data_IF_784684509068
#
_entry.id   IF_784684509068
#
_cell.length_a   1.000
_cell.length_b   1.000
_cell.length_c   1.000
_cell.angle_alpha   90.00
_cell.angle_beta   90.00
_cell.angle_gamma   90.00
#
_symmetry.space_group_name_H-M   'P 1'
#
loop_
_entity.id
_entity.type
_entity.pdbx_description
1 polymer ?
#
# COMPACT_ATOMS: atom_id res chain seq x y z
N UNK A 1 -9.68 -64.77 10.46
CA UNK A 1 -11.20 -64.10 10.19
C UNK A 1 -10.96 -62.82 11.54
N UNK A 2 -10.47 -61.71 10.57
CA UNK A 2 -11.58 -60.86 10.64
C UNK A 2 -11.89 -59.81 11.71
N UNK A 3 -11.32 -58.95 12.23
CA UNK A 3 -11.59 -57.07 11.84
C UNK A 3 -10.60 -56.32 11.96
N UNK A 4 -11.16 -54.83 11.59
CA UNK A 4 -10.14 -54.31 10.84
C UNK A 4 -8.92 -53.43 11.71
N UNK A 5 -8.24 -52.76 10.45
CA UNK A 5 -7.60 -51.11 10.57
C UNK A 5 -7.97 -50.29 11.33
N UNK A 6 -7.31 -49.61 12.27
CA UNK A 6 -7.41 -48.30 12.69
C UNK A 6 -6.42 -47.38 11.99
N UNK A 7 -6.47 -46.60 10.50
CA UNK A 7 -5.85 -45.82 10.27
C UNK A 7 -6.31 -44.26 10.85
N UNK A 8 -5.40 -44.17 11.31
CA UNK A 8 -5.13 -42.70 12.11
C UNK A 8 -4.72 -42.08 10.96
N UNK A 9 -6.19 -40.75 10.53
CA UNK A 9 -6.34 -40.00 9.55
C UNK A 9 -5.36 -38.83 10.59
N UNK A 10 -4.18 -38.58 10.29
CA UNK A 10 -4.15 -37.31 10.26
C UNK A 10 -4.34 -35.70 9.79
N UNK A 11 -5.11 -34.81 10.51
CA UNK A 11 -6.15 -33.99 10.18
C UNK A 11 -4.95 -32.70 9.61
N UNK A 12 -5.58 -32.46 8.39
CA UNK A 12 -4.69 -31.55 7.79
C UNK A 12 -5.15 -30.30 8.40
N UNK A 13 -4.30 -29.82 9.33
CA UNK A 13 -4.62 -27.97 9.60
C UNK A 13 -4.91 -27.60 8.15
N UNK A 14 -6.21 -27.18 8.51
CA UNK A 14 -6.81 -25.53 7.69
C UNK A 14 -5.88 -24.76 8.09
N UNK A 15 -4.69 -24.13 6.87
CA UNK A 15 -3.68 -23.03 7.23
C UNK A 15 -5.19 -21.78 7.19
N UNK A 16 -5.43 -21.11 8.25
CA UNK A 16 -5.69 -20.04 7.81
C UNK A 16 -5.35 -18.77 7.55
N UNK A 17 -5.97 -17.91 6.49
CA UNK A 17 -5.35 -17.13 5.33
C UNK A 17 -4.16 -16.23 6.55
N UNK A 18 -2.96 -16.25 5.91
CA UNK A 18 -2.52 -15.30 6.89
C UNK A 18 -2.50 -14.17 6.31
N UNK A 19 -2.79 -13.02 6.76
CA UNK A 19 -2.80 -11.55 6.32
C UNK A 19 -1.61 -11.03 6.34
N UNK A 20 -1.17 -9.90 5.37
CA UNK A 20 -0.17 -9.53 5.24
C UNK A 20 -0.01 -8.25 6.60
N UNK A 21 0.83 -8.64 7.34
CA UNK A 21 1.00 -7.81 8.43
C UNK A 21 1.53 -6.64 7.84
N UNK A 22 1.56 -5.22 7.24
CA UNK A 22 1.34 -4.12 7.25
C UNK A 22 1.15 -3.56 8.53
N UNK A 23 2.25 -2.37 9.28
CA UNK A 23 2.28 -1.70 10.54
C UNK A 23 2.63 -0.44 10.29
N UNK A 24 2.10 0.75 10.69
CA UNK A 24 1.96 2.00 10.64
C UNK A 24 3.25 2.42 11.70
N UNK A 25 4.40 2.76 11.54
CA UNK A 25 5.32 3.13 12.58
C UNK A 25 5.71 4.47 12.80
N UNK A 26 5.27 4.92 14.42
CA UNK A 26 4.25 6.63 13.84
C UNK A 26 5.59 7.34 14.85
N UNK A 27 6.15 6.88 15.46
CA UNK A 27 7.02 6.77 16.40
C UNK A 27 8.41 5.92 16.24
N UNK A 28 9.24 6.89 17.02
CA UNK A 28 10.74 5.81 16.62
C UNK A 28 10.64 4.86 17.91
N UNK A 29 9.96 4.58 18.78
CA UNK A 29 9.39 3.66 19.87
C UNK A 29 8.76 2.71 18.96
N UNK A 30 8.01 2.63 17.82
CA UNK A 30 7.35 1.99 17.20
C UNK A 30 8.08 1.68 16.20
N UNK A 31 9.38 1.50 15.65
CA UNK A 31 9.95 1.46 14.80
C UNK A 31 11.04 0.36 15.42
N UNK A 32 11.62 1.00 16.73
CA UNK A 32 12.46 -0.29 17.33
C UNK A 32 11.87 -1.70 17.67
N UNK A 33 10.39 -1.05 18.46
CA UNK A 33 9.34 -2.34 18.95
C UNK A 33 8.97 -3.40 18.01
N UNK A 34 8.43 -2.77 16.36
CA UNK A 34 8.47 -3.53 15.51
C UNK A 34 9.58 -4.41 14.64
N UNK A 35 10.95 -3.37 14.72
CA UNK A 35 11.91 -4.65 14.29
C UNK A 35 12.76 -5.64 15.24
N UNK A 36 12.48 -5.63 16.47
CA UNK A 36 13.00 -6.18 17.52
C UNK A 36 11.85 -7.62 17.52
N UNK A 37 10.61 -7.17 16.95
CA UNK A 37 9.27 -8.52 17.13
C UNK A 37 9.05 -9.20 16.01
N UNK A 38 9.90 -8.77 14.75
CA UNK A 38 10.05 -9.42 13.68
C UNK A 38 11.71 -9.38 13.15
N UNK A 39 12.09 -10.54 13.58
CA UNK A 39 13.64 -10.37 13.07
C UNK A 39 13.61 -10.68 11.52
N UNK A 40 12.59 -10.45 10.79
CA UNK A 40 13.05 -10.36 9.55
C UNK A 40 11.76 -10.26 8.87
N UNK A 41 12.07 -8.41 8.61
CA UNK A 41 10.82 -7.46 8.41
C UNK A 41 11.71 -6.85 7.38
N UNK A 42 10.78 -5.88 6.79
CA UNK A 42 11.00 -4.30 6.30
C UNK A 42 10.51 -3.00 6.77
N UNK A 43 10.77 -2.10 6.25
CA UNK A 43 10.56 -1.05 6.62
C UNK A 43 9.99 -0.04 5.15
N UNK A 44 9.40 0.48 4.75
CA UNK A 44 8.84 1.22 3.97
C UNK A 44 8.55 2.66 4.14
N UNK A 45 9.64 3.34 4.01
CA UNK A 45 9.55 5.12 4.28
C UNK A 45 8.63 5.99 3.01
N UNK A 46 7.53 5.94 2.85
CA UNK A 46 6.51 6.66 2.01
C UNK A 46 6.30 8.10 1.94
N UNK A 47 6.38 8.42 0.61
CA UNK A 47 6.18 10.02 0.52
C UNK A 47 4.96 10.22 0.17
N UNK A 48 4.50 11.30 -0.30
CA UNK A 48 3.34 11.93 -1.12
C UNK A 48 3.03 11.96 -2.79
N UNK A 49 4.24 11.70 -2.98
CA UNK A 49 4.05 11.14 -4.83
C UNK A 49 3.80 9.70 -5.34
N UNK A 50 3.39 10.10 -6.89
CA UNK A 50 2.83 8.87 -7.77
C UNK A 50 4.27 8.04 -7.78
N UNK A 51 5.64 8.65 -7.40
CA UNK A 51 6.98 7.24 -7.38
C UNK A 51 6.50 6.45 -5.90
N UNK A 52 5.96 7.10 -5.06
CA UNK A 52 5.58 5.84 -3.73
C UNK A 52 4.72 5.13 -4.02
N UNK A 53 3.82 5.34 -4.87
CA UNK A 53 2.88 3.96 -5.12
C UNK A 53 2.98 3.57 -6.13
N UNK A 54 3.64 3.94 -7.14
CA UNK A 54 4.16 2.60 -8.07
C UNK A 54 5.19 1.57 -7.33
N UNK A 55 6.12 2.71 -6.22
CA UNK A 55 6.81 1.68 -5.62
C UNK A 55 6.87 0.58 -4.21
N UNK A 56 4.96 0.95 -3.52
CA UNK A 56 4.32 0.38 -2.98
C UNK A 56 3.68 -0.90 -3.85
N UNK A 57 3.35 -0.68 -4.88
CA UNK A 57 2.83 -1.36 -5.96
C UNK A 57 3.68 -2.82 -6.32
N UNK A 58 4.67 -2.07 -6.74
CA UNK A 58 6.05 -3.33 -6.83
C UNK A 58 5.88 -4.37 -5.75
N UNK A 59 6.05 -3.78 -4.61
CA UNK A 59 5.97 -4.39 -2.94
C UNK A 59 4.88 -5.53 -3.12
N UNK A 60 3.89 -4.90 -3.23
CA UNK A 60 2.75 -5.35 -3.33
C UNK A 60 2.53 -7.05 -3.83
N UNK A 61 3.06 -6.58 -4.89
CA UNK A 61 3.26 -7.86 -6.01
C UNK A 61 4.14 -8.79 -5.27
N UNK A 62 5.08 -8.63 -4.39
CA UNK A 62 5.96 -9.32 -3.55
C UNK A 62 5.28 -10.26 -2.48
N UNK A 63 4.88 -9.13 -1.64
CA UNK A 63 3.84 -9.55 -0.72
C UNK A 63 2.46 -10.05 -1.24
N UNK A 64 2.13 -10.31 -2.01
CA UNK A 64 1.25 -11.63 -2.49
C UNK A 64 1.81 -13.25 -2.39
N UNK A 65 2.59 -13.21 -3.01
CA UNK A 65 3.83 -14.18 -3.07
C UNK A 65 4.80 -14.76 -2.10
N UNK A 66 4.97 -13.78 -0.90
CA UNK A 66 6.31 -13.69 -0.18
C UNK A 66 5.22 -13.68 1.53
N UNK A 67 6.03 -13.79 2.38
CA UNK A 67 5.66 -13.41 4.13
C UNK A 67 6.46 -12.66 4.54
N UNK A 68 6.17 -11.19 4.41
CA UNK A 68 7.33 -10.18 5.14
C UNK A 68 6.34 -8.76 5.62
N UNK A 69 6.53 -9.38 7.01
CA UNK A 69 5.89 -8.23 8.08
C UNK A 69 6.78 -6.89 7.43
N UNK A 70 6.20 -5.63 7.22
CA UNK A 70 6.47 -4.32 6.68
C UNK A 70 5.82 -3.53 7.17
N UNK A 71 7.06 -2.50 8.15
CA UNK A 71 6.65 -1.05 8.73
C UNK A 71 6.54 0.02 7.74
N UNK A 72 5.68 0.75 7.89
CA UNK A 72 5.08 2.13 6.84
C UNK A 72 5.40 3.14 7.67
N UNK A 73 6.35 3.82 6.66
CA UNK A 73 6.47 5.33 7.68
C UNK A 73 5.80 6.74 6.42
N UNK A 74 5.05 7.09 6.81
CA UNK A 74 4.45 8.36 6.13
C UNK A 74 5.59 9.70 6.31
N UNK A 75 6.50 9.91 5.32
CA UNK A 75 7.35 10.80 6.03
C UNK A 75 7.38 11.96 6.01
N UNK A 76 6.15 12.52 5.59
CA UNK A 76 5.67 14.04 6.35
C UNK A 76 5.24 14.08 7.46
N UNK A 77 4.81 13.21 7.78
CA UNK A 77 3.69 13.04 8.79
C UNK A 77 4.69 13.37 10.46
N UNK A 78 5.26 11.49 10.12
CA UNK A 78 6.05 10.82 11.19
C UNK A 78 7.64 10.78 10.97
N UNK A 79 8.09 12.18 10.61
CA UNK A 79 9.45 12.61 10.20
C UNK A 79 10.28 11.87 11.81
N UNK A 80 10.11 12.10 12.82
CA UNK A 80 10.94 10.91 13.94
C UNK A 80 10.80 9.98 13.79
N UNK A 81 10.49 9.30 13.35
CA UNK A 81 10.25 7.78 12.84
C UNK A 81 11.42 7.37 11.91
N UNK A 82 10.60 7.99 10.55
CA UNK A 82 11.51 8.43 9.68
C UNK A 82 13.43 8.72 9.74
N UNK A 83 13.29 9.60 10.72
CA UNK A 83 14.55 10.00 10.78
C UNK A 83 15.22 8.67 11.87
N UNK A 84 14.63 8.83 12.88
CA UNK A 84 15.33 6.78 13.46
C UNK A 84 15.70 6.34 12.57
N UNK A 85 15.06 5.98 11.70
CA UNK A 85 15.80 4.57 11.15
C UNK A 85 17.05 5.08 10.17
N UNK A 86 16.91 5.89 9.84
CA UNK A 86 18.19 6.82 9.21
C UNK A 86 19.41 6.79 10.76
N UNK A 87 18.96 7.03 11.56
CA UNK A 87 19.91 7.29 12.93
C UNK A 87 20.39 5.92 13.13
N UNK A 88 19.37 4.49 12.99
CA UNK A 88 19.86 3.11 13.42
C UNK A 88 20.60 2.51 12.27
N UNK A 89 20.54 2.77 10.87
CA UNK A 89 20.93 2.25 10.03
C UNK A 89 22.21 2.73 9.25
N UNK A 90 22.42 4.35 9.58
CA UNK A 90 23.21 5.09 9.09
C UNK A 90 23.28 5.41 6.82
N UNK A 91 21.48 5.08 6.77
CA UNK A 91 21.16 4.86 5.45
C UNK A 91 21.05 6.50 5.18
N UNK A 92 20.77 7.14 3.93
CA UNK A 92 20.38 8.45 3.50
C UNK A 92 19.34 8.09 3.32
N UNK A 93 18.56 9.28 4.10
CA UNK A 93 16.96 9.49 3.81
C UNK A 93 16.47 9.34 2.28
N UNK A 94 15.66 8.29 1.91
CA UNK A 94 15.02 8.85 0.42
C UNK A 94 13.56 8.51 0.97
N UNK A 95 12.38 8.93 -0.24
CA UNK A 95 11.53 8.41 -0.88
C UNK A 95 10.77 8.66 -2.26
N UNK A 96 10.04 7.29 -2.25
CA UNK A 96 10.14 5.93 -1.54
C UNK A 96 11.37 5.65 -1.35
N UNK A 97 11.73 4.30 -0.14
CA UNK A 97 12.61 3.97 0.25
C UNK A 97 12.19 2.53 0.86
N UNK A 98 12.51 1.48 0.67
CA UNK A 98 12.45 0.53 0.90
C UNK A 98 13.69 -0.57 1.95
N UNK A 99 13.70 -0.80 2.84
CA UNK A 99 14.80 -1.02 3.63
C UNK A 99 14.70 -2.78 4.10
N UNK A 100 15.14 -3.80 3.78
CA UNK A 100 15.30 -4.86 4.35
C UNK A 100 15.61 -5.02 5.64
N UNK A 101 15.34 -5.62 6.55
CA UNK A 101 15.96 -5.97 7.91
C UNK A 101 16.07 -7.41 8.31
N UNK A 102 17.31 -8.16 8.96
CA UNK A 102 17.54 -9.27 9.76
C UNK A 102 17.99 -8.90 10.98
N UNK A 103 17.60 -9.46 11.92
CA UNK A 103 17.72 -9.66 13.43
C UNK A 103 18.46 -7.91 13.55
N UNK A 104 17.32 -6.84 13.26
CA UNK A 104 17.27 -5.53 13.37
C UNK A 104 18.55 -4.80 12.40
N UNK A 105 19.27 -5.59 11.99
CA UNK A 105 20.10 -4.95 10.59
C UNK A 105 19.80 -4.72 9.70
N UNK A 106 20.47 -3.48 9.11
CA UNK A 106 19.78 -3.32 7.54
C UNK A 106 20.46 -4.44 6.59
N UNK A 107 19.76 -4.88 5.74
CA UNK A 107 20.33 -5.87 4.84
C UNK A 107 20.25 -6.00 3.50
N UNK A 108 19.29 -4.88 2.73
CA UNK A 108 19.18 -4.43 1.84
C UNK A 108 18.45 -2.99 1.96
N UNK A 109 18.71 -2.07 1.23
CA UNK A 109 18.26 -0.67 0.23
C UNK A 109 17.38 -1.09 -1.20
N UNK A 110 16.49 -0.63 -1.12
CA UNK A 110 16.31 -0.14 -2.61
C UNK A 110 15.51 1.01 -2.26
N UNK A 111 15.30 2.32 -3.12
CA UNK A 111 14.69 3.30 -2.81
C UNK A 111 14.49 4.22 -4.51
N UNK A 112 13.38 4.86 -4.48
CA UNK A 112 12.91 6.24 -5.66
C UNK A 112 12.53 5.11 -6.59
N UNK A 113 13.17 5.21 -7.58
CA UNK A 113 12.83 4.82 -9.28
C UNK A 113 13.50 3.16 -9.38
N UNK A 114 14.27 2.76 -8.24
CA UNK A 114 14.77 1.59 -8.19
C UNK A 114 13.85 0.40 -7.69
N UNK A 115 13.28 0.97 -6.86
CA UNK A 115 12.12 0.03 -6.47
C UNK A 115 11.17 -0.74 -7.86
N UNK A 116 11.33 -2.05 -8.18
CA UNK A 116 11.27 -2.69 -9.50
C UNK A 116 11.66 -3.89 -8.76
N UNK A 117 10.38 -4.86 -10.24
CA UNK A 117 10.35 -6.22 -10.10
C UNK A 117 12.01 -6.87 -9.75
N UNK A 118 12.80 -6.35 -11.04
CA UNK A 118 13.90 -6.94 -10.76
C UNK A 118 15.09 -6.77 -9.95
N UNK A 119 15.08 -5.26 -9.34
CA UNK A 119 15.51 -5.19 -7.97
C UNK A 119 15.10 -5.86 -6.95
N UNK A 120 13.86 -6.30 -6.75
CA UNK A 120 13.39 -7.09 -5.41
C UNK A 120 13.51 -8.64 -5.92
N UNK A 121 13.27 -9.28 -6.79
CA UNK A 121 12.98 -10.84 -7.18
C UNK A 121 14.29 -11.16 -6.66
N UNK A 122 15.61 -10.73 -6.65
CA UNK A 122 16.83 -11.57 -5.95
C UNK A 122 16.79 -11.87 -4.78
N UNK A 123 16.58 -10.59 -3.79
CA UNK A 123 16.40 -10.41 -2.74
C UNK A 123 15.27 -11.01 -1.83
N UNK A 124 14.09 -10.94 -2.60
CA UNK A 124 12.90 -12.12 -2.08
C UNK A 124 13.12 -13.24 -2.29
N UNK A 125 13.24 -13.55 -3.39
CA UNK A 125 13.80 -15.30 -3.53
C UNK A 125 14.60 -15.76 -2.38
N UNK A 126 15.64 -15.19 -2.07
CA UNK A 126 17.03 -15.79 -1.35
C UNK A 126 16.73 -15.60 0.11
N UNK A 127 16.00 -14.51 0.43
CA UNK A 127 15.84 -13.96 1.73
C UNK A 127 14.65 -14.18 2.65
N UNK A 128 13.40 -13.84 1.75
CA UNK A 128 12.01 -13.94 2.05
C UNK A 128 11.28 -15.12 1.93
N UNK A 129 10.74 -15.42 2.66
CA UNK A 129 9.99 -16.94 2.71
C UNK A 129 8.54 -16.96 1.64
N UNK A 130 8.70 -17.76 0.81
CA UNK A 130 6.84 -18.22 0.08
C UNK A 130 6.31 -18.25 1.10
N UNK A 131 4.78 -17.52 0.70
CA UNK A 131 3.47 -18.07 1.56
C UNK A 131 2.61 -18.87 0.53
N UNK A 132 2.51 -19.47 1.99
CA UNK A 132 1.76 -21.24 1.66
C UNK A 132 0.52 -20.84 1.24
N UNK A 133 0.11 -19.74 0.80
CA UNK A 133 -1.26 -19.49 0.24
C UNK A 133 -1.63 -18.24 -0.62
N UNK A 134 -2.38 -17.82 -1.31
CA UNK A 134 -2.58 -16.89 -1.88
C UNK A 134 -3.65 -15.50 -0.88
N UNK A 135 -2.69 -14.78 -0.43
CA UNK A 135 -3.03 -13.54 0.65
C UNK A 135 -3.20 -12.54 0.08
N UNK A 136 -4.25 -11.67 0.55
CA UNK A 136 -4.76 -10.50 -0.06
C UNK A 136 -3.75 -9.69 1.13
N UNK A 137 -3.52 -8.98 0.16
CA UNK A 137 -2.86 -7.49 0.94
C UNK A 137 -4.43 -6.75 1.88
N UNK A 138 -4.48 -6.50 2.98
CA UNK A 138 -5.59 -6.06 3.09
C UNK A 138 -5.51 -4.37 3.66
N UNK A 139 -6.19 -3.64 2.37
CA UNK A 139 -5.98 -2.08 2.93
C UNK A 139 -7.35 -1.42 2.56
N UNK A 140 -7.87 -2.45 3.41
CA UNK A 140 -10.04 -1.69 3.39
C UNK A 140 -10.48 -0.40 4.20
N UNK A 141 -9.46 0.36 4.49
CA UNK A 141 -9.42 1.20 5.69
C UNK A 141 -9.26 2.68 4.88
N UNK A 142 -8.58 2.43 3.98
CA UNK A 142 -8.14 3.56 3.16
C UNK A 142 -8.73 3.96 1.66
N UNK A 143 -9.85 3.62 1.47
CA UNK A 143 -10.84 4.25 0.55
C UNK A 143 -12.20 4.71 0.96
N UNK A 144 -12.33 4.53 2.11
CA UNK A 144 -13.62 4.77 2.61
C UNK A 144 -14.05 6.34 2.71
N UNK A 145 -13.24 7.44 2.91
CA UNK A 145 -13.05 8.97 2.60
C UNK A 145 -13.79 9.19 0.97
N UNK A 146 -12.96 8.24 0.08
CA UNK A 146 -13.61 8.17 -1.31
C UNK A 146 -14.92 7.98 -1.49
N UNK A 147 -15.02 6.44 -0.91
CA UNK A 147 -16.64 6.39 -0.86
C UNK A 147 -17.97 7.43 -0.42
N UNK A 148 -17.53 7.82 0.99
CA UNK A 148 -18.33 8.63 0.80
C UNK A 148 -18.33 10.24 0.62
N UNK A 149 -17.41 10.49 -0.04
CA UNK A 149 -17.38 11.18 -1.30
C UNK A 149 -17.79 11.40 -2.60
N UNK A 150 -17.81 10.06 -2.92
CA UNK A 150 -18.36 9.68 -4.06
C UNK A 150 -19.88 9.62 -4.02
N UNK A 151 -20.40 8.96 -2.90
CA UNK A 151 -22.13 8.85 -2.39
C UNK A 151 -22.45 10.13 -2.37
N UNK A 152 -22.00 11.19 -1.79
CA UNK A 152 -22.18 12.68 -1.69
C UNK A 152 -22.65 13.30 -2.91
N UNK A 153 -21.27 12.85 -4.04
CA UNK A 153 -21.86 13.48 -5.51
C UNK A 153 -22.96 12.98 -6.15
N UNK A 154 -23.09 11.46 -5.82
CA UNK A 154 -24.45 10.58 -7.04
C UNK A 154 -25.57 11.39 -6.18
N UNK A 155 -25.81 10.99 -5.09
CA UNK A 155 -27.31 11.23 -4.01
C UNK A 155 -27.25 13.15 -4.32
N UNK A 156 -26.41 13.71 -5.32
CA UNK A 156 -26.29 15.49 -5.74
C UNK A 156 -26.47 16.49 -4.45
N UNK A 157 -25.93 16.03 -3.59
CA UNK A 157 -25.07 17.07 -2.01
C UNK A 157 -23.91 17.44 -2.35
N UNK A 158 -23.44 17.26 -3.52
CA UNK A 158 -22.06 17.57 -4.02
C UNK A 158 -22.60 18.21 -5.47
N UNK A 159 -21.99 19.51 -6.35
CA UNK A 159 -21.74 19.58 -7.50
C UNK A 159 -20.84 19.04 -8.20
N UNK A 160 -20.29 18.76 -9.58
CA UNK A 160 -19.18 18.13 -10.38
C UNK A 160 -18.01 19.12 -9.80
N UNK A 161 -18.17 20.54 -9.75
CA UNK A 161 -16.72 21.10 -9.66
C UNK A 161 -16.39 21.10 -8.29
N UNK A 162 -17.69 20.57 -7.31
CA UNK A 162 -17.31 20.89 -5.91
C UNK A 162 -16.53 19.05 -5.50
N UNK A 163 -17.25 18.24 -6.44
CA UNK A 163 -17.01 17.03 -6.53
C UNK A 163 -15.23 16.64 -6.64
N UNK A 164 -14.92 17.29 -8.16
CA UNK A 164 -13.86 16.78 -8.44
C UNK A 164 -12.64 17.81 -8.00
N UNK A 165 -13.00 19.12 -7.16
CA UNK A 165 -12.03 19.61 -6.22
C UNK A 165 -11.64 19.42 -5.44
N UNK A 166 -12.61 18.50 -4.31
CA UNK A 166 -12.57 17.59 -2.89
C UNK A 166 -11.96 16.45 -3.30
N UNK A 167 -12.10 15.87 -4.45
CA UNK A 167 -11.68 14.25 -4.62
C UNK A 167 -10.13 14.75 -5.53
N UNK A 168 -10.02 15.63 -5.89
CA UNK A 168 -8.28 15.31 -6.42
C UNK A 168 -7.77 16.36 -5.43
N UNK A 169 -7.68 17.25 -4.89
CA UNK A 169 -7.45 18.24 -3.47
C UNK A 169 -7.04 16.39 -2.27
N UNK A 170 -7.91 15.49 -1.97
CA UNK A 170 -7.98 14.58 -1.48
C UNK A 170 -7.21 13.45 -1.73
N UNK A 171 -7.26 12.98 -3.10
CA UNK A 171 -6.39 12.16 -4.21
C UNK A 171 -4.65 12.48 -3.76
N UNK A 172 -4.56 13.69 -3.99
CA UNK A 172 -3.62 14.23 -3.86
C UNK A 172 -2.21 14.23 -2.28
N UNK A 173 -3.24 15.44 -1.58
CA UNK A 173 -3.24 15.16 -0.16
C UNK A 173 -3.02 14.04 0.70
N UNK A 174 -3.90 12.81 0.31
CA UNK A 174 -3.58 11.55 0.68
C UNK A 174 -2.73 10.55 0.50
N UNK A 175 -1.65 10.59 1.78
CA UNK A 175 -1.02 9.92 2.37
C UNK A 175 -0.98 8.40 2.43
N UNK A 176 -1.94 7.87 2.56
CA UNK A 176 -2.35 6.40 2.54
C UNK A 176 -1.24 5.71 1.75
N UNK A 177 -1.03 4.69 2.59
CA UNK A 177 -0.43 3.43 1.74
C UNK A 177 -1.98 2.62 0.80
N UNK A 178 -2.08 2.65 -0.08
CA UNK A 178 -2.87 1.95 -0.99
C UNK A 178 -2.39 0.78 -2.21
N UNK A 179 -3.05 -0.21 -2.27
CA UNK A 179 -2.80 -0.59 -2.96
C UNK A 179 -2.59 -0.07 -5.03
N UNK A 180 -1.94 -1.03 -5.49
CA UNK A 180 -1.73 -0.44 -7.43
C UNK A 180 -3.23 -0.70 -7.75
N UNK A 181 -3.80 -1.19 -7.18
CA UNK A 181 -4.93 -1.60 -7.72
C UNK A 181 -6.35 -0.47 -7.47
N UNK A 182 -5.93 -0.20 -6.29
CA UNK A 182 -6.73 1.06 -5.48
C UNK A 182 -6.14 2.13 -6.05
N UNK A 183 -5.18 2.34 -6.46
CA UNK A 183 -4.29 3.31 -7.50
C UNK A 183 -5.08 3.84 -8.64
N UNK A 184 -4.95 2.76 -9.27
CA UNK A 184 -5.20 3.03 -10.81
C UNK A 184 -6.53 3.05 -11.03
N UNK A 185 -7.31 2.48 -9.79
CA UNK A 185 -9.17 2.37 -9.75
C UNK A 185 -9.35 3.86 -9.44
N UNK A 186 -8.77 4.36 -8.32
CA UNK A 186 -9.12 6.28 -8.38
C UNK A 186 -8.99 6.85 -9.45
N UNK A 187 -7.59 6.48 -10.03
CA UNK A 187 -6.93 7.26 -10.99
C UNK A 187 -7.57 7.34 -12.33
N UNK A 188 -8.85 6.32 -12.72
CA UNK A 188 -9.69 6.54 -13.37
C UNK A 188 -10.59 7.60 -13.69
N UNK A 189 -11.19 7.97 -12.57
CA UNK A 189 -12.12 9.19 -12.81
C UNK A 189 -11.31 10.76 -13.25
N UNK A 190 -9.75 10.78 -12.87
CA UNK A 190 -9.65 12.36 -13.22
C UNK A 190 -8.02 12.27 -13.12
N UNK A 191 -7.41 10.94 -13.52
CA UNK A 191 -6.41 10.88 -13.55
C UNK A 191 -5.22 11.05 -12.48
N UNK A 192 -3.80 10.46 -12.76
CA UNK A 192 -2.53 10.92 -11.84
C UNK A 192 -2.72 12.07 -11.31
N UNK A 193 -3.00 12.24 -9.92
CA UNK A 193 -2.72 13.78 -9.57
C UNK A 193 -1.91 14.65 -9.37
N UNK A 194 -0.30 13.89 -9.36
CA UNK A 194 0.73 14.68 -9.83
C UNK A 194 1.17 14.70 -11.06
N UNK A 195 0.51 14.38 -12.09
CA UNK A 195 0.71 14.95 -13.91
C UNK A 195 -0.05 16.55 -13.79
N UNK A 196 -0.85 16.79 -12.54
CA UNK A 196 -1.77 18.19 -12.45
C UNK A 196 -0.47 19.29 -12.01
N UNK A 197 0.84 19.29 -12.27
CA UNK A 197 2.12 20.02 -11.54
C UNK A 197 1.36 21.52 -11.47
N UNK A 198 0.48 21.88 -12.74
CA UNK A 198 0.03 23.56 -13.10
C UNK A 198 -1.42 23.89 -12.06
N UNK A 199 -1.95 22.86 -11.38
CA UNK A 199 -3.36 22.83 -10.29
C UNK A 199 -4.27 22.16 -11.20
N UNK A 200 -5.62 22.78 -10.55
CA UNK A 200 -6.79 21.63 -10.87
C UNK A 200 -7.13 22.32 -12.34
N UNK A 201 -6.99 23.53 -12.33
CA UNK A 201 -7.72 23.98 -14.00
C UNK A 201 -7.06 23.47 -15.03
N UNK A 202 -6.23 22.29 -14.99
CA UNK A 202 -6.11 22.02 -16.01
C UNK A 202 -6.58 20.75 -16.29
N UNK A 203 -7.32 20.26 -15.32
CA UNK A 203 -8.60 19.23 -15.69
C UNK A 203 -9.93 19.39 -16.79
N UNK A 204 -9.85 20.61 -16.57
CA UNK A 204 -10.82 21.48 -17.80
C UNK A 204 -12.30 21.01 -17.18
N UNK A 205 -13.21 21.34 -17.64
CA UNK A 205 -14.58 21.53 -16.85
C UNK A 205 -15.42 19.76 -16.95
N UNK A 206 -15.67 20.07 -15.84
CA UNK A 206 -15.97 17.78 -15.69
C UNK A 206 -17.06 17.55 -15.92
N UNK A 207 -18.04 18.54 -17.35
CA UNK A 207 -18.95 18.07 -18.06
C UNK A 207 -18.10 17.55 -19.59
N UNK A 208 -17.03 17.81 -19.56
CA UNK A 208 -16.36 17.34 -21.20
C UNK A 208 -15.59 16.43 -20.84
N UNK A 209 -15.88 15.56 -19.92
CA UNK A 209 -15.09 14.17 -19.29
C UNK A 209 -16.30 13.40 -19.65
N UNK A 210 -17.22 13.40 -20.27
CA UNK A 210 -18.75 12.68 -20.53
C UNK A 210 -19.27 12.42 -18.86
N UNK A 211 -20.19 11.38 -18.80
CA UNK A 211 -20.91 11.48 -17.72
C UNK A 211 -20.62 10.94 -16.40
N UNK A 212 -20.30 12.20 -16.00
CA UNK A 212 -19.57 11.96 -14.56
C UNK A 212 -20.03 10.87 -13.54
N UNK A 213 -21.46 11.20 -13.41
CA UNK A 213 -22.18 10.32 -12.25
C UNK A 213 -22.29 8.98 -12.82
N UNK A 214 -22.02 8.45 -14.42
CA UNK A 214 -22.20 6.80 -14.38
C UNK A 214 -20.76 6.77 -14.15
N UNK A 215 -19.85 7.33 -14.43
CA UNK A 215 -18.27 6.49 -14.23
C UNK A 215 -18.59 6.37 -12.53
N UNK A 216 -18.73 7.51 -11.38
CA UNK A 216 -18.68 7.49 -10.55
C UNK A 216 -19.39 5.97 -9.67
N UNK A 217 -20.69 6.27 -10.37
CA UNK A 217 -21.25 5.32 -9.87
C UNK A 217 -20.82 3.60 -10.25
N UNK A 218 -19.87 3.58 -11.33
CA UNK A 218 -19.12 1.99 -11.73
C UNK A 218 -18.03 2.23 -11.05
N UNK A 219 -17.19 3.07 -10.94
CA UNK A 219 -16.11 3.02 -9.22
C UNK A 219 -16.77 2.49 -8.24
N UNK A 220 -17.69 3.15 -7.65
CA UNK A 220 -18.16 2.76 -6.60
C UNK A 220 -18.70 0.95 -6.71
N UNK A 221 -18.74 0.87 -7.70
CA UNK A 221 -19.17 -0.86 -7.86
C UNK A 221 -17.78 -1.46 -7.56
N UNK A 222 -17.07 -0.79 -8.30
CA UNK A 222 -15.54 -1.39 -8.37
C UNK A 222 -14.73 -1.24 -7.27
N UNK A 223 -15.15 -0.63 -6.58
CA UNK A 223 -14.60 -0.54 -4.93
C UNK A 223 -14.68 -1.21 -3.80
N UNK A 224 -16.13 -1.93 -4.23
CA UNK A 224 -16.62 -2.76 -3.37
C UNK A 224 -17.12 -1.90 -1.79
#
# INVERSE_FOLDING_TARGET
MTTPDQQHAQQADAQAPQQQVLVPLTTPEDVDQFLKEHPLAAVFKAGTCHKTMQGFGVLEQFLQRHELPVGFIRVVDWRPASNHVTDLTGLVHHSPQLILFKEGQPQFEVNNWDITPEALEPVFTAEVPVRAGQGTVSTDDNVEPYRRLMNDFVEGRLSDWAFQDQYVNMFRDDASLRSQREFDLLSRLFGDPDAYHGGLHQLGQPQQRGDLKARVQELLTELG
#
